data_IF_605805212272
#
_entry.id   IF_605805212272
#
_cell.length_a   1.000
_cell.length_b   1.000
_cell.length_c   1.000
_cell.angle_alpha   90.00
_cell.angle_beta   90.00
_cell.angle_gamma   90.00
#
_symmetry.space_group_name_H-M   'P 1'
#
loop_
_entity.id
_entity.type
_entity.pdbx_description
1 polymer ?
#
# COMPACT_ATOMS: atom_id res chain seq x y z
N UNK A 1 4.04 -8.65 -16.18
CA UNK A 1 5.42 -7.73 -16.25
C UNK A 1 5.78 -7.76 -15.06
N UNK A 2 7.06 -7.98 -13.99
CA UNK A 2 7.63 -7.59 -13.27
C UNK A 2 7.89 -5.98 -12.95
N UNK A 3 7.78 -5.63 -11.95
CA UNK A 3 8.52 -4.28 -11.79
C UNK A 3 9.94 -3.88 -11.53
N UNK A 4 10.79 -4.83 -11.74
CA UNK A 4 12.33 -5.07 -11.75
C UNK A 4 12.56 -5.31 -12.59
N UNK A 5 11.58 -5.61 -13.93
CA UNK A 5 11.87 -6.16 -15.21
C UNK A 5 11.73 -4.78 -16.09
N UNK A 6 11.28 -4.11 -15.71
CA UNK A 6 10.52 -2.19 -16.06
C UNK A 6 11.75 -1.56 -15.97
N UNK A 7 12.20 -2.06 -14.80
CA UNK A 7 13.45 -0.70 -14.39
C UNK A 7 14.36 -1.47 -14.82
N UNK A 8 15.44 -2.98 -15.23
CA UNK A 8 16.48 -2.86 -15.53
C UNK A 8 16.31 -3.27 -17.20
N UNK A 9 15.55 -2.69 -17.58
CA UNK A 9 15.38 -2.97 -19.40
C UNK A 9 16.69 -2.17 -19.59
N UNK A 10 17.19 -2.54 -20.69
CA UNK A 10 18.04 -1.62 -21.39
C UNK A 10 19.86 -1.81 -20.49
N UNK A 11 19.52 -2.06 -18.91
CA UNK A 11 20.73 -2.92 -18.22
C UNK A 11 21.72 -3.97 -19.27
N UNK A 12 22.50 -4.51 -19.02
CA UNK A 12 23.42 -5.62 -19.17
C UNK A 12 22.54 -6.55 -19.13
N UNK A 13 22.83 -7.53 -20.00
CA UNK A 13 21.91 -9.28 -19.28
C UNK A 13 21.92 -9.04 -17.79
N UNK A 14 20.80 -8.79 -17.43
CA UNK A 14 20.26 -9.01 -16.17
C UNK A 14 19.83 -10.12 -15.43
N UNK A 15 20.20 -10.14 -14.27
CA UNK A 15 19.77 -11.87 -13.98
C UNK A 15 18.38 -12.05 -14.33
N UNK A 16 17.82 -13.30 -14.37
CA UNK A 16 16.51 -13.33 -14.80
C UNK A 16 15.61 -12.35 -13.56
N UNK A 17 14.27 -12.20 -14.10
CA UNK A 17 13.69 -11.72 -13.16
C UNK A 17 13.05 -12.69 -12.08
N UNK A 18 13.11 -12.53 -11.11
CA UNK A 18 12.51 -13.27 -10.00
C UNK A 18 10.94 -13.91 -10.11
N UNK A 19 10.69 -14.99 -9.54
CA UNK A 19 9.71 -15.35 -9.31
C UNK A 19 9.32 -14.39 -8.67
N UNK A 20 7.67 -14.30 -8.64
CA UNK A 20 6.93 -13.47 -7.91
C UNK A 20 6.26 -14.23 -6.45
N UNK A 21 6.61 -14.16 -5.52
CA UNK A 21 6.27 -14.70 -4.42
C UNK A 21 4.83 -15.14 -3.89
N UNK A 22 3.75 -13.90 -4.08
CA UNK A 22 2.78 -14.24 -4.03
C UNK A 22 1.95 -13.92 -5.04
N UNK A 23 0.69 -14.42 -5.85
CA UNK A 23 0.06 -13.93 -6.88
C UNK A 23 -0.70 -12.71 -6.66
N UNK A 24 -1.07 -12.21 -5.05
CA UNK A 24 -1.85 -11.16 -5.56
C UNK A 24 -1.67 -10.52 -4.34
N UNK A 25 -1.92 -9.38 -3.76
CA UNK A 25 -1.64 -8.21 -2.76
C UNK A 25 -2.66 -8.87 -1.46
N UNK A 26 -3.70 -9.64 -1.88
CA UNK A 26 -4.27 -10.29 -0.76
C UNK A 26 -4.07 -11.25 0.06
N UNK A 27 -3.39 -12.09 -0.78
CA UNK A 27 -2.32 -13.36 -0.63
C UNK A 27 -1.31 -12.55 0.79
N UNK A 28 -0.52 -11.69 -0.41
CA UNK A 28 0.65 -11.05 0.81
C UNK A 28 0.05 -10.56 1.83
N UNK A 29 -0.49 -9.97 1.71
CA UNK A 29 -1.44 -8.96 3.33
C UNK A 29 -1.43 -10.11 4.19
N UNK A 30 -2.13 -11.58 3.64
CA UNK A 30 -2.79 -12.42 4.64
C UNK A 30 -1.93 -13.05 5.26
N UNK A 31 -0.68 -13.66 4.16
CA UNK A 31 0.12 -14.93 4.48
C UNK A 31 2.01 -14.21 5.38
N UNK A 32 2.28 -12.76 4.57
CA UNK A 32 3.42 -12.11 4.85
C UNK A 32 3.18 -11.05 5.55
N UNK A 33 2.93 -10.18 5.20
CA UNK A 33 2.50 -8.65 5.96
C UNK A 33 1.89 -8.58 7.59
N UNK A 34 0.58 -9.03 7.08
CA UNK A 34 0.16 -8.56 8.31
C UNK A 34 0.58 -9.69 9.52
N UNK A 35 0.94 -10.70 9.43
CA UNK A 35 1.51 -11.83 10.35
C UNK A 35 3.33 -10.70 10.68
N UNK A 36 4.21 -10.02 9.97
CA UNK A 36 4.81 -9.51 10.56
C UNK A 36 5.14 -8.39 10.73
N UNK A 37 3.75 -7.71 10.60
CA UNK A 37 4.19 -6.01 10.93
C UNK A 37 2.80 -6.07 12.12
N UNK A 38 3.27 -6.44 13.11
CA UNK A 38 2.74 -6.58 14.41
C UNK A 38 2.70 -5.49 15.21
N UNK A 39 1.31 -4.82 15.18
CA UNK A 39 0.59 -3.64 15.81
C UNK A 39 -0.47 -3.83 16.86
N UNK A 40 -0.61 -2.89 17.81
CA UNK A 40 -1.44 -3.07 18.86
C UNK A 40 -2.26 -1.55 17.90
N UNK A 41 -4.16 -1.61 18.18
CA UNK A 41 -4.51 -0.69 17.92
C UNK A 41 -4.45 0.51 19.11
N UNK A 42 -4.31 1.74 18.65
CA UNK A 42 -4.77 2.58 20.08
C UNK A 42 -5.34 4.02 19.23
N UNK A 43 -4.98 4.80 20.46
CA UNK A 43 -5.52 6.53 19.73
C UNK A 43 -4.81 6.81 18.48
N UNK A 44 -3.55 6.89 18.27
CA UNK A 44 -3.13 6.63 16.91
C UNK A 44 -2.78 5.60 15.74
N UNK A 45 -3.42 4.50 15.99
CA UNK A 45 -2.81 3.09 15.17
C UNK A 45 -4.36 2.62 14.75
N UNK A 46 -5.33 2.88 13.84
CA UNK A 46 -6.02 1.95 13.31
C UNK A 46 -5.71 1.29 12.15
N UNK A 47 -6.26 0.27 12.51
CA UNK A 47 -6.06 -1.12 11.25
C UNK A 47 -7.38 -1.76 11.25
N UNK A 48 -7.78 -1.97 9.95
CA UNK A 48 -9.23 -2.43 9.35
C UNK A 48 -9.01 -3.64 8.78
N UNK A 49 -9.62 -4.57 9.77
CA UNK A 49 -9.60 -6.05 9.16
C UNK A 49 -9.97 -6.62 7.68
N UNK A 50 -10.78 -5.66 7.22
CA UNK A 50 -11.11 -5.79 5.96
C UNK A 50 -11.19 -5.00 5.04
N UNK A 51 -9.22 -4.54 4.98
CA UNK A 51 -8.63 -3.15 4.57
C UNK A 51 -8.97 -3.25 3.16
N UNK A 52 -9.13 -4.47 2.61
CA UNK A 52 -9.25 -4.54 0.76
C UNK A 52 -10.43 -3.60 0.39
N UNK A 53 -11.79 -3.36 1.26
CA UNK A 53 -13.11 -2.77 1.00
C UNK A 53 -12.54 -0.88 0.93
N UNK A 54 -11.56 -0.47 1.03
CA UNK A 54 -11.05 0.53 1.37
C UNK A 54 -10.28 1.19 0.42
N UNK A 55 -10.68 1.72 -0.50
CA UNK A 55 -9.81 2.03 -1.71
C UNK A 55 -8.50 2.71 -1.67
N UNK A 56 -8.33 3.49 -0.57
CA UNK A 56 -6.77 3.78 -0.75
C UNK A 56 -5.71 3.10 -0.11
N UNK A 57 -5.88 2.54 0.83
CA UNK A 57 -5.06 1.15 1.59
C UNK A 57 -5.01 0.59 0.50
N UNK A 58 -6.18 -0.40 -0.27
CA UNK A 58 -6.09 -1.07 -1.34
C UNK A 58 -5.19 -0.59 -1.97
N UNK A 59 -5.35 0.63 -2.99
CA UNK A 59 -4.03 1.04 -4.33
C UNK A 59 -2.63 1.05 -3.00
N UNK A 60 -2.36 1.52 -2.27
CA UNK A 60 -1.17 1.63 -1.39
C UNK A 60 -0.56 0.43 -1.05
N UNK A 61 -1.08 -0.87 -0.41
CA UNK A 61 -0.86 -2.03 -0.43
C UNK A 61 -0.46 -2.57 -1.46
N UNK A 62 -0.86 -2.46 -2.40
CA UNK A 62 -0.91 -2.97 -3.93
C UNK A 62 0.53 -2.75 -4.17
N UNK A 63 0.58 -1.24 -4.69
CA UNK A 63 1.99 -0.64 -4.84
C UNK A 63 3.21 -1.23 -3.86
N UNK A 64 2.91 -1.19 -2.49
CA UNK A 64 3.94 -1.71 -1.45
C UNK A 64 4.39 -3.38 -1.55
N UNK A 65 3.40 -4.27 -1.96
CA UNK A 65 3.47 -5.20 -2.36
C UNK A 65 4.19 -5.50 -3.74
N UNK A 66 3.82 -4.79 -4.47
CA UNK A 66 5.02 -4.61 -5.75
C UNK A 66 6.13 -4.40 -5.84
N UNK A 67 6.50 -3.14 -4.98
CA UNK A 67 7.64 -3.08 -4.39
C UNK A 67 8.78 -3.72 -3.18
N UNK A 68 7.99 -4.54 -2.70
CA UNK A 68 8.32 -5.49 -2.37
C UNK A 68 9.02 -6.86 -2.97
N UNK A 69 8.08 -7.51 -4.08
CA UNK A 69 8.47 -8.27 -4.89
C UNK A 69 9.82 -7.91 -5.49
N UNK A 70 9.78 -6.48 -5.67
CA UNK A 70 11.22 -6.13 -6.77
C UNK A 70 12.21 -6.15 -5.73
N UNK A 71 11.65 -5.52 -4.44
CA UNK A 71 13.41 -5.67 -3.01
C UNK A 71 13.87 -6.81 -3.10
N UNK A 72 13.30 -8.13 -3.01
CA UNK A 72 13.68 -9.41 -2.74
C UNK A 72 15.03 -9.77 -3.54
N UNK A 73 15.38 -9.15 -4.33
CA UNK A 73 16.97 -9.44 -4.95
C UNK A 73 18.29 -8.93 -3.77
N UNK A 74 17.99 -7.92 -2.99
CA UNK A 74 19.07 -7.67 -2.45
C UNK A 74 18.43 -7.34 -0.75
N UNK A 75 19.33 -7.67 0.33
CA UNK A 75 19.10 -7.31 1.79
C UNK A 75 19.01 -5.95 1.79
N UNK A 76 19.92 -5.36 1.10
CA UNK A 76 20.00 -3.30 0.75
C UNK A 76 18.29 -2.90 0.84
N UNK A 77 18.02 -3.48 -1.10
CA UNK A 77 16.64 -3.32 -1.05
C UNK A 77 15.84 -3.26 -0.10
N UNK A 78 15.87 -4.60 0.75
CA UNK A 78 14.54 -4.97 1.51
C UNK A 78 14.64 -3.78 2.92
N UNK A 79 15.89 -3.27 2.98
CA UNK A 79 15.84 -2.45 4.33
C UNK A 79 15.44 -0.97 3.40
N UNK A 80 15.74 -0.66 2.10
CA UNK A 80 15.21 0.70 1.95
C UNK A 80 13.63 0.52 1.70
N UNK A 81 12.79 -0.64 1.18
CA UNK A 81 11.64 -1.31 1.32
C UNK A 81 11.10 -0.36 2.57
N UNK A 82 11.42 -1.03 3.86
CA UNK A 82 11.08 -0.35 4.97
C UNK A 82 10.86 0.99 5.44
N UNK A 83 12.27 1.43 4.91
CA UNK A 83 12.30 2.64 5.18
C UNK A 83 11.38 3.96 4.48
N UNK A 84 11.49 3.59 3.19
CA UNK A 84 10.83 4.59 2.10
C UNK A 84 9.94 4.25 1.54
N UNK A 85 9.30 2.81 1.77
CA UNK A 85 7.96 2.64 1.60
C UNK A 85 6.83 2.23 2.10
N UNK A 86 7.27 1.27 3.10
CA UNK A 86 6.42 1.00 4.01
C UNK A 86 6.23 1.54 5.08
N UNK A 87 6.98 2.44 5.70
CA UNK A 87 6.82 3.12 6.79
C UNK A 87 5.83 4.47 6.32
N UNK A 88 6.06 5.53 5.24
CA UNK A 88 5.88 6.25 5.02
C UNK A 88 4.18 5.98 4.52
N UNK A 89 4.22 5.12 3.75
CA UNK A 89 2.31 4.73 3.43
C UNK A 89 1.63 3.88 4.77
N UNK A 90 2.42 3.07 5.79
CA UNK A 90 1.56 2.66 6.96
C UNK A 90 1.65 3.77 7.77
N UNK A 91 2.24 4.84 8.22
CA UNK A 91 1.91 6.39 8.70
C UNK A 91 0.73 6.78 7.55
N UNK A 92 0.49 7.12 7.02
CA UNK A 92 -0.57 7.53 6.23
C UNK A 92 -1.96 6.40 6.72
N UNK A 93 -2.13 4.92 6.43
CA UNK A 93 -3.01 4.17 6.02
C UNK A 93 -3.48 4.38 7.47
N UNK A 94 -2.77 3.64 8.57
CA UNK A 94 -3.29 3.74 9.80
C UNK A 94 -3.69 4.60 10.54
N UNK A 95 -3.33 6.25 10.61
CA UNK A 95 -3.64 7.38 11.43
C UNK A 95 -4.88 7.40 11.47
N UNK A 96 -5.19 7.69 13.00
CA UNK A 96 -6.31 7.81 13.68
C UNK A 96 -7.76 8.64 12.68
N UNK A 97 -6.64 9.75 11.92
CA UNK A 97 -7.75 10.54 10.96
C UNK A 97 -7.60 10.20 9.64
N UNK A 98 -6.81 9.11 9.31
CA UNK A 98 -7.02 7.81 8.17
C UNK A 98 -7.84 7.39 7.66
N UNK A 99 -7.73 6.78 6.42
CA UNK A 99 -8.81 5.49 6.10
C UNK A 99 -9.86 4.99 6.95
N UNK A 100 -8.80 4.19 7.50
CA UNK A 100 -9.77 3.21 8.75
C UNK A 100 -10.06 3.87 9.68
N UNK A 101 -10.20 5.40 10.14
CA UNK A 101 -10.08 5.80 11.12
C UNK A 101 -11.80 5.26 12.38
N UNK A 102 -12.59 4.92 11.35
CA UNK A 102 -13.95 4.36 12.15
C UNK A 102 -13.23 2.89 12.30
N UNK A 103 -12.54 1.93 11.97
CA UNK A 103 -12.37 0.54 12.15
C UNK A 103 -11.34 0.25 12.78
N UNK A 104 -11.65 -1.08 13.51
CA UNK A 104 -10.17 -1.38 14.70
C UNK A 104 -10.41 -2.73 14.69
N UNK A 105 -8.70 -3.51 14.39
CA UNK A 105 -8.50 -5.05 14.40
C UNK A 105 -9.65 -5.45 15.66
N UNK A 106 -10.26 -5.23 16.87
CA UNK A 106 -10.87 -5.67 17.58
C UNK A 106 -12.48 -5.31 17.36
N UNK A 107 -12.64 -4.28 16.36
CA UNK A 107 -14.31 -4.58 16.29
C UNK A 107 -14.58 -4.67 15.23
N UNK A 108 -13.24 -4.75 13.94
CA UNK A 108 -13.63 -4.79 12.93
C UNK A 108 -14.36 -3.63 12.10
N UNK A 109 -14.17 -3.71 10.30
CA UNK A 109 -15.15 -3.06 9.74
C UNK A 109 -16.19 -1.87 10.11
N UNK A 110 -16.43 -0.81 10.65
CA UNK A 110 -17.38 -0.25 10.84
C UNK A 110 -18.02 0.85 10.16
N UNK A 111 -17.74 0.64 9.08
CA UNK A 111 -18.11 1.68 8.14
C UNK A 111 -17.44 2.17 7.12
N UNK A 112 -17.56 2.89 5.86
CA UNK A 112 -16.80 3.71 5.26
C UNK A 112 -17.09 5.50 5.14
N UNK A 113 -15.95 6.08 5.20
CA UNK A 113 -16.35 7.35 4.53
C UNK A 113 -15.86 7.29 3.06
N UNK A 114 -17.24 7.96 2.61
CA UNK A 114 -17.13 8.27 1.45
C UNK A 114 -15.57 9.21 1.36
N UNK A 115 -15.17 9.40 0.15
CA UNK A 115 -14.01 10.02 -0.65
C UNK A 115 -14.61 11.35 0.12
N UNK A 116 -13.38 12.40 -0.45
CA UNK A 116 -13.47 13.59 -0.33
C UNK A 116 -14.72 14.50 -1.33
N UNK A 117 -15.68 15.51 -0.44
CA UNK A 117 -16.56 16.32 -1.04
C UNK A 117 -16.25 17.00 -1.85
N UNK A 118 -16.32 17.01 -3.45
CA UNK A 118 -16.35 18.03 -4.34
C UNK A 118 -17.42 18.51 -5.12
N UNK A 119 -16.86 19.41 -5.38
CA UNK A 119 -18.41 19.83 -6.84
C UNK A 119 -17.67 20.24 -8.34
N UNK A 120 -18.04 19.58 -8.89
CA UNK A 120 -17.30 20.08 -10.32
C UNK A 120 -17.04 20.81 -11.00
N UNK A 121 -15.82 20.80 -10.98
CA UNK A 121 -15.38 21.96 -12.26
C UNK A 121 -16.06 22.53 -13.15
N UNK A 122 -16.52 23.88 -13.05
CA UNK A 122 -17.57 24.43 -14.19
C UNK A 122 -16.62 24.26 -15.82
N UNK A 123 -17.36 23.60 -16.91
CA UNK A 123 -16.74 24.08 -17.84
C UNK A 123 -16.14 24.89 -18.52
N UNK A 124 -14.66 24.81 -18.94
CA UNK A 124 -14.04 26.22 -19.05
C UNK A 124 -13.22 26.80 -18.49
N UNK A 125 -13.61 26.26 -16.48
CA UNK A 125 -12.70 27.12 -15.64
C UNK A 125 -11.23 27.31 -16.17
N UNK A 126 -10.73 26.04 -16.30
CA UNK A 126 -9.14 26.08 -17.02
C UNK A 126 -9.00 27.09 -18.19
N UNK A 127 -9.59 27.56 -18.80
CA UNK A 127 -9.42 28.49 -19.63
C UNK A 127 -9.57 29.75 -19.68
N UNK A 128 -10.36 30.24 -18.04
CA UNK A 128 -10.53 31.55 -17.86
C UNK A 128 -9.40 32.02 -16.88
N UNK A 129 -9.18 33.63 -17.29
CA UNK A 129 -7.95 34.03 -16.73
C UNK A 129 -8.21 35.49 -15.32
#
# INVERSE_FOLDING_TARGET
MSYAEEIGSGAAAAAPARKQQFPSVGEWVYEWFAPTYVRRDDADFRWCPEWWRHPEPLSRLTGLWRAWESALSSPEQVNQWWLEHCDPHLRVITAAGGPFGACSQGKGHLGESGGLKVVPMPEGWLNHK
#
